data_IF_457125604511
#
_entry.id   IF_457125604511
#
_cell.length_a   1.000
_cell.length_b   1.000
_cell.length_c   1.000
_cell.angle_alpha   90.00
_cell.angle_beta   90.00
_cell.angle_gamma   90.00
#
_symmetry.space_group_name_H-M   'P 1'
#
loop_
_entity.id
_entity.type
_entity.pdbx_description
1 polymer ?
#
# COMPACT_ATOMS: atom_id res chain seq x y z
N UNK A 1 18.31 -15.16 33.09
CA UNK A 1 17.87 -14.08 31.86
C UNK A 1 16.70 -13.23 32.71
N UNK A 2 17.96 -12.34 33.17
CA UNK A 2 17.18 -10.84 33.98
C UNK A 2 15.85 -10.12 33.20
N UNK A 3 14.97 -10.26 33.24
CA UNK A 3 14.11 -9.57 32.69
C UNK A 3 13.86 -8.17 33.00
N UNK A 4 14.74 -7.41 32.56
CA UNK A 4 14.48 -5.82 32.91
C UNK A 4 13.21 -4.95 32.61
N UNK A 5 12.77 -4.60 33.63
CA UNK A 5 11.36 -3.88 33.22
C UNK A 5 11.37 -3.01 32.00
N UNK A 6 12.52 -2.12 32.66
CA UNK A 6 12.75 -0.80 31.19
C UNK A 6 13.14 -1.74 30.09
N UNK A 7 13.49 -3.11 29.56
CA UNK A 7 13.54 -3.31 28.32
C UNK A 7 12.06 -3.98 27.43
N UNK A 8 11.75 -4.24 28.69
CA UNK A 8 10.41 -4.95 27.93
C UNK A 8 9.10 -3.44 28.02
N UNK A 9 9.37 -2.31 28.62
CA UNK A 9 8.73 -1.00 28.52
C UNK A 9 9.12 -0.72 27.28
N UNK A 10 10.43 -0.38 26.51
CA UNK A 10 10.89 -0.05 25.21
C UNK A 10 10.63 -0.62 24.74
N UNK A 11 10.51 -1.89 24.40
CA UNK A 11 9.91 -2.86 23.20
C UNK A 11 8.31 -2.57 22.84
N UNK A 12 7.89 -2.72 23.97
CA UNK A 12 6.20 -2.45 23.95
C UNK A 12 5.75 -0.72 23.23
N UNK A 13 6.87 0.08 23.72
CA UNK A 13 6.63 1.58 23.37
C UNK A 13 6.91 1.42 21.90
N UNK A 14 8.14 0.92 20.92
CA UNK A 14 8.35 0.86 19.53
C UNK A 14 7.42 -0.41 19.19
N UNK A 15 7.32 -1.46 19.47
CA UNK A 15 6.10 -2.10 18.86
C UNK A 15 4.67 -1.00 18.54
N UNK A 16 4.19 -0.48 19.61
CA UNK A 16 3.40 1.11 19.32
C UNK A 16 3.73 1.72 18.52
N UNK A 17 4.96 1.83 18.08
CA UNK A 17 4.75 2.61 16.86
C UNK A 17 5.57 4.35 17.48
N UNK A 18 5.69 4.26 18.93
CA UNK A 18 6.35 5.97 18.96
C UNK A 18 7.52 5.64 18.43
N UNK A 19 8.23 7.02 18.25
CA UNK A 19 9.44 7.71 17.58
C UNK A 19 10.14 7.21 19.28
N UNK A 20 11.51 6.45 18.78
CA UNK A 20 12.71 6.43 19.63
C UNK A 20 13.31 7.23 20.76
N UNK A 21 12.77 8.76 19.84
CA UNK A 21 12.80 9.77 20.47
C UNK A 21 12.16 10.13 21.83
N UNK A 22 11.08 10.39 21.77
CA UNK A 22 10.11 10.08 22.44
C UNK A 22 10.26 9.35 23.37
N UNK A 23 10.56 7.64 22.96
CA UNK A 23 10.59 6.63 24.08
C UNK A 23 12.36 7.31 25.13
N UNK A 24 13.28 7.51 24.58
CA UNK A 24 14.49 8.21 24.73
C UNK A 24 14.08 9.26 26.63
N UNK A 25 12.93 10.26 25.71
CA UNK A 25 12.56 11.45 26.77
C UNK A 25 12.10 10.62 28.05
N UNK A 26 11.27 9.90 27.62
CA UNK A 26 10.49 8.83 28.54
C UNK A 26 11.71 8.22 29.86
N UNK A 27 12.21 7.80 29.16
CA UNK A 27 13.50 6.52 30.08
C UNK A 27 14.14 7.87 30.81
N UNK A 28 14.80 9.09 30.43
CA UNK A 28 15.16 9.53 31.35
C UNK A 28 14.43 10.27 32.33
N UNK A 29 13.47 10.87 32.21
CA UNK A 29 12.45 11.29 32.94
C UNK A 29 12.12 9.96 33.98
N UNK A 30 11.89 8.82 33.99
CA UNK A 30 11.25 7.87 34.50
C UNK A 30 12.69 7.28 35.60
N UNK A 31 13.45 6.98 35.20
CA UNK A 31 15.11 5.91 35.91
C UNK A 31 16.08 6.99 36.12
N UNK A 32 15.94 8.33 35.79
CA UNK A 32 16.75 9.35 36.06
C UNK A 32 18.19 9.34 35.05
N UNK A 33 18.28 8.27 34.46
CA UNK A 33 19.41 8.46 33.44
C UNK A 33 19.60 9.35 33.00
N UNK A 34 21.16 9.84 32.53
CA UNK A 34 21.73 10.36 31.61
C UNK A 34 21.08 10.24 30.17
N UNK A 35 20.82 11.81 29.78
CA UNK A 35 20.17 11.65 28.05
C UNK A 35 21.14 10.57 27.13
N UNK A 36 22.40 10.40 27.34
CA UNK A 36 23.16 9.60 26.62
C UNK A 36 22.99 8.20 26.97
N UNK A 37 23.05 7.68 28.10
CA UNK A 37 22.69 6.47 28.53
C UNK A 37 21.57 5.79 28.17
N UNK A 38 20.62 6.75 28.22
CA UNK A 38 19.17 6.04 27.61
C UNK A 38 18.82 6.20 26.17
N UNK A 39 19.56 7.36 25.44
CA UNK A 39 19.87 6.81 23.74
C UNK A 39 20.39 5.88 23.57
N UNK A 40 21.44 5.47 24.45
CA UNK A 40 22.37 3.77 23.98
C UNK A 40 21.34 2.88 24.29
N UNK A 41 21.01 2.84 25.43
CA UNK A 41 19.96 1.59 25.86
C UNK A 41 19.11 1.53 24.89
N UNK A 42 17.80 2.55 24.38
CA UNK A 42 17.01 2.46 23.55
C UNK A 42 17.58 1.92 21.94
N UNK A 43 18.50 2.57 21.83
CA UNK A 43 19.51 2.57 20.45
C UNK A 43 19.70 1.13 19.76
N UNK A 44 20.68 0.41 21.55
CA UNK A 44 20.10 -1.09 21.25
C UNK A 44 18.92 -2.24 21.45
N UNK A 45 18.49 -1.65 22.63
CA UNK A 45 16.69 -2.30 21.76
C UNK A 45 16.34 -2.34 20.47
N UNK A 46 16.07 -0.77 20.17
CA UNK A 46 15.42 -0.36 18.94
C UNK A 46 16.61 -1.61 18.12
N UNK A 47 17.56 -1.69 17.99
CA UNK A 47 18.41 -2.25 16.73
C UNK A 47 17.80 -4.14 17.14
N UNK A 48 17.64 -4.37 18.29
CA UNK A 48 17.12 -5.85 18.37
C UNK A 48 15.77 -6.27 18.09
N UNK A 49 15.11 -4.73 18.31
CA UNK A 49 13.33 -5.49 18.07
C UNK A 49 13.02 -4.69 16.96
N UNK A 50 13.56 -3.63 16.22
CA UNK A 50 13.14 -2.80 15.13
C UNK A 50 13.31 -4.50 13.72
N UNK A 51 14.22 -5.18 13.73
CA UNK A 51 14.27 -5.87 12.57
C UNK A 51 13.51 -6.96 13.01
N UNK A 52 12.82 -7.88 13.77
CA UNK A 52 11.25 -8.17 14.60
C UNK A 52 9.95 -8.03 14.21
N UNK A 53 10.37 -6.55 14.46
CA UNK A 53 8.97 -5.52 14.33
C UNK A 53 8.68 -5.29 12.56
N UNK A 54 9.88 -4.77 12.05
CA UNK A 54 9.64 -4.43 10.46
C UNK A 54 9.11 -5.80 10.05
N UNK A 55 9.60 -7.32 10.15
CA UNK A 55 9.51 -8.66 9.77
C UNK A 55 8.02 -8.72 9.96
N UNK A 56 7.41 -8.77 11.06
CA UNK A 56 6.02 -8.83 11.30
C UNK A 56 4.71 -8.12 10.45
N UNK A 57 5.17 -6.96 9.92
CA UNK A 57 4.07 -5.75 9.34
C UNK A 57 4.47 -6.11 7.70
N UNK A 58 5.53 -6.26 7.59
CA UNK A 58 5.62 -6.78 6.09
C UNK A 58 5.02 -7.23 5.14
N UNK A 59 4.53 -8.37 5.94
CA UNK A 59 3.45 -9.28 4.78
C UNK A 59 1.96 -8.54 4.62
N UNK A 60 1.60 -7.99 5.51
CA UNK A 60 0.13 -7.45 5.09
C UNK A 60 0.43 -6.60 4.36
N UNK A 61 1.47 -5.26 4.02
CA UNK A 61 1.80 -4.12 3.30
C UNK A 61 1.77 -4.89 1.67
N UNK A 62 2.24 -5.92 1.75
CA UNK A 62 2.47 -7.18 0.51
C UNK A 62 1.40 -7.24 -0.04
N UNK A 63 0.43 -8.13 0.80
CA UNK A 63 -0.63 -8.68 0.54
C UNK A 63 -1.59 -7.21 -0.16
N UNK A 64 -1.92 -6.77 0.61
CA UNK A 64 -2.39 -5.03 0.30
C UNK A 64 -2.32 -4.34 -0.96
N UNK A 65 -0.89 -4.16 -1.33
CA UNK A 65 -0.03 -3.82 -2.42
C UNK A 65 -0.67 -4.70 -3.45
N UNK A 66 -0.31 -6.29 -3.32
CA UNK A 66 -1.05 -7.27 -4.70
C UNK A 66 -2.41 -7.47 -4.22
N UNK A 67 -3.43 -7.42 -3.58
CA UNK A 67 -4.29 -7.36 -3.76
C UNK A 67 -5.15 -6.18 -4.52
N UNK A 68 -4.67 -4.56 -4.50
CA UNK A 68 -4.38 -3.96 -5.16
C UNK A 68 -4.25 -3.91 -6.88
N UNK A 69 -2.84 -4.51 -7.04
CA UNK A 69 -2.37 -4.66 -8.13
C UNK A 69 -3.43 -5.85 -9.28
N UNK A 70 -3.82 -6.16 -8.90
CA UNK A 70 -5.12 -7.68 -8.83
C UNK A 70 -6.25 -7.00 -9.23
N UNK A 71 -6.88 -6.53 -7.91
CA UNK A 71 -7.74 -5.35 -8.30
C UNK A 71 -7.42 -4.78 -9.61
N UNK A 72 -6.75 -3.62 -9.29
CA UNK A 72 -6.50 -2.82 -10.94
C UNK A 72 -6.66 -4.09 -11.97
N UNK A 73 -6.00 -4.58 -12.03
CA UNK A 73 -6.01 -5.95 -13.58
C UNK A 73 -7.07 -6.01 -13.61
N UNK A 74 -8.39 -6.22 -12.68
CA UNK A 74 -9.39 -6.79 -13.45
C UNK A 74 -10.53 -5.99 -14.29
N UNK A 75 -10.17 -4.35 -13.11
CA UNK A 75 -11.12 -3.60 -13.97
C UNK A 75 -10.08 -3.26 -15.56
N UNK A 76 -9.22 -3.63 -15.43
CA UNK A 76 -8.35 -2.71 -16.81
C UNK A 76 -8.82 -4.55 -18.08
N UNK A 77 -9.38 -5.41 -17.53
CA UNK A 77 -9.73 -6.71 -18.36
C UNK A 77 -11.13 -6.59 -18.65
N UNK A 78 -12.12 -6.11 -17.65
CA UNK A 78 -13.52 -5.76 -17.56
C UNK A 78 -13.49 -4.76 -18.95
N UNK A 79 -12.82 -3.45 -18.61
CA UNK A 79 -12.74 -2.32 -19.75
C UNK A 79 -12.43 -3.21 -21.29
N UNK A 80 -11.73 -3.78 -21.16
CA UNK A 80 -10.84 -4.49 -22.47
C UNK A 80 -12.21 -5.30 -23.20
N UNK A 81 -12.70 -6.21 -22.41
CA UNK A 81 -13.33 -6.89 -22.47
C UNK A 81 -15.19 -5.72 -23.61
N UNK A 82 -15.79 -4.98 -22.71
CA UNK A 82 -16.70 -3.97 -22.83
C UNK A 82 -16.10 -3.33 -23.95
N UNK A 83 -15.23 -2.78 -24.31
CA UNK A 83 -14.71 -1.90 -25.59
C UNK A 83 -14.43 -3.53 -26.73
N UNK A 84 -14.07 -4.29 -26.57
CA UNK A 84 -14.44 -5.48 -27.84
C UNK A 84 -15.68 -6.00 -28.21
N UNK A 85 -16.56 -6.15 -27.21
CA UNK A 85 -17.60 -6.49 -27.63
C UNK A 85 -18.60 -5.18 -28.43
N UNK A 86 -18.20 -3.73 -27.82
CA UNK A 86 -18.71 -2.77 -28.92
C UNK A 86 -18.11 -3.02 -30.29
N UNK A 87 -16.88 -2.82 -30.07
CA UNK A 87 -16.22 -2.78 -31.25
C UNK A 87 -16.53 -4.43 -32.61
N UNK A 88 -16.57 -5.20 -31.44
CA UNK A 88 -17.50 -6.40 -32.66
C UNK A 88 -19.36 -5.88 -32.75
N UNK A 89 -20.08 -5.87 -32.24
CA UNK A 89 -21.44 -5.35 -32.38
C UNK A 89 -21.55 -4.41 -33.30
N UNK A 90 -19.84 -3.05 -33.78
CA UNK A 90 -19.81 -1.91 -34.74
C UNK A 90 -19.41 -2.93 -36.07
N UNK A 91 -18.68 -4.01 -35.86
CA UNK A 91 -18.15 -4.28 -37.08
C UNK A 91 -18.76 -5.45 -38.26
N UNK A 92 -20.28 -6.12 -37.29
CA UNK A 92 -21.06 -7.05 -38.03
C UNK A 92 -22.36 -6.33 -38.43
N UNK A 93 -22.54 -5.14 -37.68
CA UNK A 93 -24.05 -4.58 -37.94
C UNK A 93 -25.25 -5.05 -37.45
N UNK A 94 -25.62 -6.18 -36.45
CA UNK A 94 -25.68 -6.48 -35.53
C UNK A 94 -25.60 -6.51 -34.08
N UNK A 95 -26.85 -5.23 -33.30
CA UNK A 95 -26.57 -5.00 -32.31
C UNK A 95 -28.04 -6.34 -31.32
N UNK A 96 -27.56 -6.78 -30.31
CA UNK A 96 -28.65 -7.20 -29.03
C UNK A 96 -29.57 -6.30 -28.59
N UNK A 97 -29.59 -4.90 -29.21
CA UNK A 97 -29.76 -3.71 -28.26
C UNK A 97 -30.23 -2.30 -28.95
N UNK A 98 -30.99 -1.34 -29.52
CA UNK A 98 -31.38 -1.31 -30.26
C UNK A 98 -31.20 0.25 -30.16
N UNK A 99 -30.38 0.41 -29.07
CA UNK A 99 -29.84 1.83 -28.58
C UNK A 99 -28.25 2.64 -28.91
N UNK A 100 -28.02 1.61 -30.04
CA UNK A 100 -26.23 2.28 -30.28
C UNK A 100 -26.47 2.90 -32.16
N UNK A 101 -27.88 2.79 -32.24
CA UNK A 101 -28.13 3.30 -34.03
C UNK A 101 -28.23 4.64 -34.37
N UNK A 102 -28.16 5.70 -32.84
CA UNK A 102 -27.99 7.11 -33.47
C UNK A 102 -26.59 7.95 -33.11
N UNK A 103 -25.78 6.86 -32.59
CA UNK A 103 -24.55 7.68 -32.65
C UNK A 103 -23.01 6.82 -33.03
N UNK A 104 -22.76 5.44 -33.67
CA UNK A 104 -22.03 4.46 -33.15
C UNK A 104 -21.28 4.49 -32.13
N UNK A 105 -19.72 4.42 -32.74
CA UNK A 105 -18.98 4.29 -31.49
C UNK A 105 -18.49 5.46 -30.70
N UNK A 106 -19.08 6.76 -31.12
CA UNK A 106 -19.06 7.78 -30.81
C UNK A 106 -19.81 7.87 -29.49
N UNK A 107 -21.49 7.79 -29.83
CA UNK A 107 -22.52 7.66 -28.97
C UNK A 107 -22.55 6.63 -27.84
N UNK A 108 -21.38 5.23 -27.87
CA UNK A 108 -21.17 4.43 -26.93
C UNK A 108 -20.09 5.27 -25.98
N UNK A 109 -19.31 5.66 -26.57
CA UNK A 109 -18.85 6.30 -25.44
C UNK A 109 -18.59 7.75 -24.78
N UNK A 110 -19.29 8.05 -25.22
CA UNK A 110 -20.32 9.04 -24.88
C UNK A 110 -21.20 8.92 -23.54
N UNK A 111 -21.52 7.21 -23.87
CA UNK A 111 -22.80 6.90 -22.61
C UNK A 111 -21.77 6.39 -21.78
N UNK A 112 -20.11 5.88 -21.60
CA UNK A 112 -19.71 4.90 -21.17
C UNK A 112 -18.70 5.82 -21.01
N UNK A 113 -19.04 7.07 -20.59
CA UNK A 113 -17.85 8.17 -20.29
C UNK A 113 -17.23 7.70 -18.78
N UNK A 114 -18.12 7.11 -18.33
CA UNK A 114 -17.57 6.30 -16.65
C UNK A 114 -16.29 5.17 -16.74
N UNK A 115 -16.57 4.45 -17.82
CA UNK A 115 -15.62 3.65 -17.81
C UNK A 115 -13.94 4.43 -18.29
N UNK A 116 -13.97 5.50 -18.79
CA UNK A 116 -12.72 5.62 -18.24
C UNK A 116 -12.00 6.29 -17.36
N UNK A 117 -13.42 6.85 -16.30
CA UNK A 117 -12.73 6.36 -14.72
C UNK A 117 -12.01 5.58 -13.89
N UNK A 118 -13.12 4.57 -14.32
CA UNK A 118 -12.17 3.15 -14.16
C UNK A 118 -10.78 2.70 -14.78
N UNK A 119 -10.24 3.04 -16.14
CA UNK A 119 -9.22 2.81 -16.68
C UNK A 119 -8.50 3.62 -15.82
N UNK A 120 -8.54 4.85 -16.11
CA UNK A 120 -7.69 6.14 -15.04
C UNK A 120 -7.60 5.65 -13.44
N UNK A 121 -8.36 5.16 -12.86
CA UNK A 121 -8.22 5.03 -11.15
C UNK A 121 -7.53 3.50 -11.32
N UNK A 122 -7.55 2.14 -12.35
CA UNK A 122 -6.58 1.08 -11.86
C UNK A 122 -5.28 1.33 -12.67
N UNK A 123 -5.59 2.05 -13.36
CA UNK A 123 -3.78 2.58 -13.81
C UNK A 123 -2.99 3.71 -12.84
N UNK A 124 -3.90 4.30 -12.06
CA UNK A 124 -3.48 5.12 -10.72
C UNK A 124 -2.92 3.60 -9.63
N UNK A 125 -3.83 2.66 -8.90
CA UNK A 125 -3.96 1.78 -8.28
C UNK A 125 -2.54 0.88 -9.02
N UNK A 126 -2.44 0.95 -10.25
CA UNK A 126 -1.13 -0.12 -10.76
C UNK A 126 0.21 0.80 -10.65
N UNK A 127 0.07 2.15 -10.78
CA UNK A 127 1.00 2.74 -10.70
C UNK A 127 1.56 3.26 -9.22
N UNK A 128 0.48 3.52 -8.21
CA UNK A 128 0.95 3.95 -7.10
C UNK A 128 0.98 2.71 -5.92
N UNK A 129 0.84 1.50 -6.38
CA UNK A 129 1.26 -0.17 -5.89
C UNK A 129 2.46 -0.24 -6.22
N UNK A 130 2.64 -0.24 -7.69
CA UNK A 130 4.45 -0.11 -7.57
C UNK A 130 5.73 0.77 -7.29
N UNK A 131 4.78 1.79 -7.16
CA UNK A 131 5.60 2.99 -6.71
C UNK A 131 6.14 2.64 -4.68
N UNK A 132 4.86 2.48 -4.09
CA UNK A 132 5.08 1.90 -2.98
C UNK A 132 6.08 0.67 -2.42
N UNK A 133 5.63 -0.44 -3.76
CA UNK A 133 6.59 -1.42 -3.25
C UNK A 133 7.91 -1.06 -3.62
N UNK A 134 8.62 -0.71 -4.83
CA UNK A 134 9.89 0.08 -4.82
C UNK A 134 10.70 0.78 -3.61
N UNK A 135 9.20 1.84 -3.04
CA UNK A 135 10.10 2.22 -2.19
C UNK A 135 10.21 1.74 -0.63
N UNK A 136 9.71 0.56 -0.05
CA UNK A 136 9.60 -0.38 0.77
C UNK A 136 10.57 -1.03 0.80
N UNK A 137 10.94 -1.51 -0.72
CA UNK A 137 11.96 -2.14 -0.96
C UNK A 137 13.30 -1.40 -0.51
N UNK A 138 13.43 -0.67 -1.18
CA UNK A 138 14.66 0.46 -1.04
C UNK A 138 15.17 0.40 0.53
N UNK A 139 14.11 0.96 0.37
CA UNK A 139 14.29 1.30 2.93
C UNK A 139 14.86 -0.02 3.75
N UNK A 140 14.46 -1.33 3.04
CA UNK A 140 15.25 -2.47 3.26
C UNK A 140 16.28 -2.91 2.86
N UNK A 141 17.07 -2.42 1.79
CA UNK A 141 17.82 -2.92 1.31
C UNK A 141 18.93 -1.77 1.85
N UNK A 142 18.98 -0.64 2.48
CA UNK A 142 19.95 0.65 2.95
C UNK A 142 20.15 0.48 4.59
N UNK A 143 19.15 -0.94 5.31
CA UNK A 143 19.22 -1.31 6.19
C UNK A 143 20.26 -2.84 6.77
#
# INVERSE_FOLDING_TARGET
MQDDPVREYVVRRIAGGIDPKDIVLEVCQRQGLGWQEAEALVAEISHTVVGEVARRRFPLFAFLALGIIIAGLVLIVSFIRVLLAAFVAASTGGTPSGMVEAGGLIGWLLLNLEFLGEVIVGVAMVAGGAVGLHRVMRETLEM
#
